data_IF_536541144422
#
_entry.id   IF_536541144422
#
_cell.length_a   1.000
_cell.length_b   1.000
_cell.length_c   1.000
_cell.angle_alpha   90.00
_cell.angle_beta   90.00
_cell.angle_gamma   90.00
#
_symmetry.space_group_name_H-M   'P 1'
#
loop_
_entity.id
_entity.type
_entity.pdbx_description
1 polymer ?
#
# COMPACT_ATOMS: atom_id res chain seq x y z
N UNK A 1 48.42 -4.93 25.39
CA UNK A 1 46.92 -6.31 26.11
C UNK A 1 45.99 -6.05 24.86
N UNK A 2 45.67 -7.56 24.04
CA UNK A 2 44.67 -6.91 23.30
C UNK A 2 43.30 -7.31 23.85
N UNK A 3 42.32 -6.84 22.75
CA UNK A 3 41.17 -7.21 23.55
C UNK A 3 40.56 -6.89 21.60
N UNK A 4 40.34 -8.46 21.10
CA UNK A 4 39.29 -8.07 19.98
C UNK A 4 38.05 -7.37 20.29
N UNK A 5 37.41 -6.86 18.61
CA UNK A 5 35.98 -6.96 18.70
C UNK A 5 35.77 -7.45 17.27
N UNK A 6 35.15 -8.87 17.29
CA UNK A 6 34.74 -8.97 16.12
C UNK A 6 33.52 -8.96 15.96
N UNK A 7 32.77 -9.08 14.56
CA UNK A 7 31.39 -9.48 14.22
C UNK A 7 31.01 -7.51 13.32
N UNK A 8 31.25 -7.37 12.62
CA UNK A 8 30.31 -6.60 11.37
C UNK A 8 28.61 -7.08 11.12
N UNK A 9 27.86 -5.83 12.01
CA UNK A 9 25.99 -6.56 11.12
C UNK A 9 26.35 -5.27 9.90
N UNK A 10 25.93 -5.91 8.90
CA UNK A 10 25.47 -4.69 7.43
C UNK A 10 24.15 -4.97 7.79
N UNK A 11 23.76 -4.09 7.82
CA UNK A 11 22.88 -3.18 7.46
C UNK A 11 22.16 -2.07 6.80
N UNK A 12 22.16 -2.06 5.39
CA UNK A 12 20.77 -1.65 4.19
C UNK A 12 21.41 0.17 4.53
N UNK A 13 21.93 0.02 3.88
CA UNK A 13 22.56 2.00 3.19
C UNK A 13 21.12 1.86 2.00
N UNK A 14 20.43 2.41 2.48
CA UNK A 14 19.46 3.40 2.06
C UNK A 14 19.36 4.82 2.50
N UNK A 15 19.36 5.75 1.68
CA UNK A 15 19.63 7.28 1.85
C UNK A 15 20.30 7.82 3.27
N UNK A 16 21.40 7.95 3.03
CA UNK A 16 21.81 9.72 3.79
C UNK A 16 22.91 10.09 2.78
N UNK A 17 22.21 10.97 1.80
CA UNK A 17 23.06 12.23 1.25
C UNK A 17 22.25 13.36 1.48
N UNK A 18 22.28 13.52 2.93
CA UNK A 18 21.54 15.30 2.89
C UNK A 18 22.69 16.20 2.35
N UNK A 19 22.49 16.14 0.96
CA UNK A 19 23.35 16.87 0.18
C UNK A 19 23.22 18.74 0.53
N UNK A 20 24.00 19.14 0.82
CA UNK A 20 23.63 20.97 1.26
C UNK A 20 23.58 21.72 0.67
N UNK A 21 23.08 21.33 -0.92
CA UNK A 21 22.39 22.32 -1.71
C UNK A 21 20.82 22.17 -1.81
N UNK A 22 19.72 21.23 -1.19
CA UNK A 22 18.69 21.20 -1.23
C UNK A 22 18.00 22.22 -0.32
N UNK A 23 17.56 23.37 -1.32
CA UNK A 23 16.33 24.39 -0.44
C UNK A 23 15.35 23.56 0.12
N UNK A 24 14.84 24.36 1.24
CA UNK A 24 14.05 24.05 2.11
C UNK A 24 12.93 23.92 1.55
N UNK A 25 12.59 24.55 0.58
CA UNK A 25 11.36 23.75 0.03
C UNK A 25 11.35 22.78 -0.34
N UNK A 26 12.02 22.04 -0.81
CA UNK A 26 12.15 20.48 -1.59
C UNK A 26 12.29 19.37 -0.37
N UNK A 27 12.18 19.45 0.96
CA UNK A 27 12.31 18.75 1.56
C UNK A 27 10.94 18.11 1.90
N UNK A 28 11.39 16.65 1.65
CA UNK A 28 10.13 15.72 2.02
C UNK A 28 9.54 16.01 3.56
N UNK A 29 8.25 16.42 2.97
CA UNK A 29 7.48 16.65 4.64
C UNK A 29 6.78 15.01 4.99
N UNK A 30 7.79 14.34 5.59
CA UNK A 30 7.08 12.78 6.17
C UNK A 30 5.73 13.56 7.35
N UNK A 31 4.78 13.42 7.02
CA UNK A 31 3.75 13.72 8.23
C UNK A 31 3.40 12.21 8.62
N UNK A 32 3.86 12.38 10.32
CA UNK A 32 3.43 10.99 10.94
C UNK A 32 2.31 10.02 10.94
N UNK A 33 2.93 8.60 10.28
CA UNK A 33 1.87 8.04 9.72
C UNK A 33 1.23 7.10 10.50
N UNK A 34 0.39 7.71 11.65
CA UNK A 34 -0.39 7.10 12.51
C UNK A 34 -1.54 6.18 11.97
N UNK A 35 -1.38 4.72 11.74
CA UNK A 35 -2.62 4.15 11.17
C UNK A 35 -3.83 4.33 12.08
N UNK A 36 -5.07 5.26 11.33
CA UNK A 36 -6.13 5.13 11.87
C UNK A 36 -6.53 3.37 12.23
N UNK A 37 -6.53 2.91 13.62
CA UNK A 37 -7.17 1.50 13.74
C UNK A 37 -8.18 1.14 13.22
N UNK A 38 -9.19 1.88 13.11
CA UNK A 38 -10.32 1.60 11.81
C UNK A 38 -10.26 0.82 11.34
N UNK A 39 -9.59 1.47 9.96
CA UNK A 39 -8.86 1.15 9.03
C UNK A 39 -8.52 -0.30 8.65
N UNK A 40 -7.72 -1.07 9.46
CA UNK A 40 -7.41 -2.48 9.67
C UNK A 40 -8.24 -2.90 10.06
N UNK A 41 -9.58 -2.94 10.98
CA UNK A 41 -10.84 -3.67 10.55
C UNK A 41 -11.49 -3.79 10.04
N UNK A 42 -12.06 -2.18 9.16
CA UNK A 42 -12.73 -2.74 7.91
C UNK A 42 -11.87 -3.55 6.83
N UNK A 43 -10.51 -3.10 6.80
CA UNK A 43 -10.10 -4.27 5.48
C UNK A 43 -10.13 -5.95 6.43
N UNK A 44 -10.34 -5.90 7.44
CA UNK A 44 -10.37 -7.70 8.24
C UNK A 44 -11.62 -7.79 7.64
N UNK A 45 -12.53 -6.96 7.64
CA UNK A 45 -13.87 -7.41 7.65
C UNK A 45 -14.04 -7.53 6.05
N UNK A 46 -13.93 -6.62 5.25
CA UNK A 46 -13.88 -6.32 3.43
C UNK A 46 -13.41 -8.10 3.37
N UNK A 47 -12.35 -8.34 3.57
CA UNK A 47 -11.23 -9.79 3.75
C UNK A 47 -11.96 -11.18 3.58
N UNK A 48 -12.74 -10.80 4.75
CA UNK A 48 -13.66 -12.32 5.66
C UNK A 48 -15.14 -12.26 4.81
N UNK A 49 -16.07 -11.03 3.90
CA UNK A 49 -16.60 -10.67 3.45
C UNK A 49 -17.35 -11.73 2.21
N UNK A 50 -15.43 -11.67 1.45
CA UNK A 50 -15.68 -12.32 -0.18
C UNK A 50 -14.55 -13.30 -0.23
N UNK A 51 -14.34 -14.73 -0.43
CA UNK A 51 -13.01 -15.39 -0.93
C UNK A 51 -12.61 -14.43 -2.08
N UNK A 52 -12.77 -13.28 -2.57
CA UNK A 52 -12.08 -12.50 -3.70
C UNK A 52 -12.37 -11.19 -3.46
N UNK A 53 -11.93 -10.37 -2.81
CA UNK A 53 -12.14 -9.05 -2.62
C UNK A 53 -11.07 -7.97 -3.50
N UNK A 54 -11.31 -7.39 -4.07
CA UNK A 54 -10.49 -6.18 -5.08
C UNK A 54 -10.65 -4.88 -4.91
N UNK A 55 -9.30 -4.54 -4.14
CA UNK A 55 -9.40 -3.20 -4.07
C UNK A 55 -8.67 -2.48 -4.87
N UNK A 56 -9.54 -0.96 -5.87
CA UNK A 56 -9.55 -0.81 -7.03
C UNK A 56 -10.13 0.84 -7.00
N UNK A 57 -9.63 1.16 -8.06
CA UNK A 57 -9.55 2.72 -8.56
C UNK A 57 -10.46 3.20 -8.99
N UNK A 58 -11.81 3.41 -8.34
CA UNK A 58 -13.37 3.66 -8.79
C UNK A 58 -13.71 2.17 -8.50
N UNK A 59 -14.80 2.00 -9.25
CA UNK A 59 -15.80 0.56 -9.11
C UNK A 59 -16.01 -0.23 -10.25
N UNK A 60 -16.32 -0.96 -10.41
CA UNK A 60 -16.69 -2.33 -11.20
C UNK A 60 -17.48 -1.38 -12.25
N UNK A 61 -18.14 -0.88 -12.39
CA UNK A 61 -19.34 -0.14 -13.04
C UNK A 61 -18.74 0.98 -13.93
N UNK A 62 -17.82 1.81 -13.28
CA UNK A 62 -17.13 2.56 -13.77
C UNK A 62 -15.52 2.88 -13.22
N UNK A 63 -14.45 1.86 -13.34
CA UNK A 63 -13.41 1.78 -13.82
C UNK A 63 -12.17 3.52 -13.94
N UNK A 64 -11.61 3.72 -13.21
CA UNK A 64 -10.95 4.96 -12.87
C UNK A 64 -9.72 4.98 -13.79
N UNK A 65 -8.95 3.61 -13.77
CA UNK A 65 -7.51 3.52 -13.95
C UNK A 65 -7.78 1.88 -15.17
N UNK A 66 -6.92 2.28 -15.66
CA UNK A 66 -6.90 0.91 -17.22
C UNK A 66 -6.46 -0.24 -16.54
N UNK A 67 -5.56 -0.44 -15.37
CA UNK A 67 -5.22 -1.44 -14.40
C UNK A 67 -6.52 -2.08 -14.03
N UNK A 68 -7.11 -1.33 -13.13
CA UNK A 68 -8.39 -1.59 -12.31
C UNK A 68 -9.61 -2.07 -13.50
N UNK A 69 -9.56 -1.82 -14.90
CA UNK A 69 -10.38 -2.04 -15.51
C UNK A 69 -10.23 -3.58 -16.15
N UNK A 70 -8.47 -3.55 -16.52
CA UNK A 70 -8.03 -5.30 -16.99
C UNK A 70 -8.63 -6.49 -16.03
N UNK A 71 -7.98 -6.03 -14.50
CA UNK A 71 -8.47 -6.59 -13.79
C UNK A 71 -10.15 -7.01 -13.39
N UNK A 72 -11.17 -6.19 -13.29
CA UNK A 72 -12.70 -6.29 -13.62
C UNK A 72 -12.57 -7.21 -14.59
N UNK A 73 -12.47 -6.81 -15.99
CA UNK A 73 -12.49 -7.87 -17.26
C UNK A 73 -12.13 -9.45 -17.58
N UNK A 74 -11.03 -9.21 -16.10
CA UNK A 74 -10.15 -10.79 -16.58
C UNK A 74 -11.29 -11.71 -15.53
N UNK A 75 -11.34 -10.78 -14.08
CA UNK A 75 -12.49 -11.57 -13.36
C UNK A 75 -13.66 -11.67 -13.41
N UNK A 76 -13.84 -11.02 -14.46
CA UNK A 76 -15.36 -10.95 -15.20
C UNK A 76 -15.97 -12.30 -16.25
N UNK A 77 -14.60 -12.33 -16.94
CA UNK A 77 -14.48 -13.73 -18.13
C UNK A 77 -14.61 -15.07 -17.30
N UNK A 78 -13.53 -14.94 -16.15
CA UNK A 78 -13.91 -15.92 -15.41
C UNK A 78 -15.27 -16.51 -14.59
N UNK A 79 -15.75 -15.42 -14.37
CA UNK A 79 -17.32 -15.68 -14.05
C UNK A 79 -17.06 -16.01 -12.44
N UNK A 80 -15.90 -15.20 -11.90
CA UNK A 80 -15.77 -14.85 -10.50
C UNK A 80 -16.43 -14.12 -9.81
N UNK A 81 -17.22 -14.37 -8.40
CA UNK A 81 -17.70 -13.58 -8.08
C UNK A 81 -16.45 -12.53 -6.79
N UNK A 82 -16.66 -11.36 -6.86
CA UNK A 82 -16.03 -10.54 -6.01
C UNK A 82 -16.42 -9.10 -5.46
N UNK A 83 -15.85 -8.74 -3.80
CA UNK A 83 -15.98 -8.06 -3.44
C UNK A 83 -15.42 -6.73 -3.62
N UNK A 84 -15.74 -5.36 -3.68
CA UNK A 84 -14.93 -3.84 -4.58
C UNK A 84 -14.82 -2.71 -3.46
N UNK A 85 -14.02 -2.69 -3.20
CA UNK A 85 -13.75 -1.22 -2.47
C UNK A 85 -13.25 -0.36 -3.80
N UNK A 86 -13.28 1.18 -3.89
CA UNK A 86 -12.86 1.99 -4.56
C UNK A 86 -11.84 2.59 -3.12
N UNK A 87 -10.72 2.67 -3.78
CA UNK A 87 -9.64 2.68 -2.72
C UNK A 87 -9.19 4.76 -2.63
N UNK A 88 -10.06 5.37 -4.15
CA UNK A 88 -9.87 6.93 -4.01
C UNK A 88 -10.99 7.30 -3.29
N UNK A 89 -12.17 6.98 -2.52
CA UNK A 89 -12.86 7.16 -1.82
C UNK A 89 -12.92 7.36 -0.41
N UNK A 90 -11.95 6.60 0.32
CA UNK A 90 -11.19 6.55 1.64
C UNK A 90 -9.61 6.79 2.00
N UNK A 91 -9.21 7.60 2.21
CA UNK A 91 -7.20 7.98 2.40
C UNK A 91 -7.07 7.09 3.15
N UNK A 92 -7.56 6.42 4.51
CA UNK A 92 -7.37 5.81 5.38
C UNK A 92 -7.28 4.15 4.62
N UNK A 93 -7.90 3.94 4.00
CA UNK A 93 -8.17 2.27 3.44
C UNK A 93 -6.88 2.29 2.55
N UNK A 94 -6.58 3.48 2.13
CA UNK A 94 -5.59 3.31 0.68
C UNK A 94 -4.47 3.33 1.74
N UNK A 95 -3.99 4.33 2.49
CA UNK A 95 -2.82 3.64 3.70
C UNK A 95 -2.68 2.34 4.55
N UNK A 96 -3.83 1.63 5.32
CA UNK A 96 -4.10 0.88 5.49
C UNK A 96 -3.70 -0.43 5.13
N UNK A 97 -4.50 -0.35 3.59
CA UNK A 97 -4.17 -1.82 2.57
C UNK A 97 -2.60 -1.98 2.72
N UNK A 98 -1.96 -0.71 1.97
CA UNK A 98 -0.45 -0.95 2.20
C UNK A 98 0.00 -1.29 2.89
N UNK A 99 -0.16 -1.10 4.23
CA UNK A 99 0.19 -1.53 5.82
C UNK A 99 -0.13 -3.38 5.97
N UNK A 100 -1.21 -3.35 6.08
CA UNK A 100 -2.08 -4.55 6.26
C UNK A 100 -1.32 -5.62 5.32
N UNK A 101 -1.10 -5.54 4.03
CA UNK A 101 -0.56 -6.51 2.69
C UNK A 101 0.79 -6.46 2.77
N UNK A 102 1.49 -5.50 2.98
CA UNK A 102 3.01 -5.60 3.17
C UNK A 102 3.39 -5.07 1.71
N UNK A 103 2.55 -4.25 0.83
CA UNK A 103 2.79 -4.39 -0.69
C UNK A 103 2.44 -2.66 -0.69
N UNK A 104 3.19 -2.30 -1.69
CA UNK A 104 3.63 -0.96 -2.35
C UNK A 104 2.67 0.02 -3.25
N UNK A 105 1.79 -1.04 -3.61
CA UNK A 105 1.14 -0.70 -4.82
C UNK A 105 -0.31 -0.72 -4.94
N UNK A 106 -0.93 -0.43 -5.69
CA UNK A 106 -2.51 -0.63 -6.07
C UNK A 106 -2.50 -0.14 -7.58
N UNK A 107 -3.20 -1.14 -8.12
CA UNK A 107 -4.11 -2.33 -7.77
C UNK A 107 -3.67 -3.41 -7.34
N UNK A 108 -3.97 -4.23 -6.60
CA UNK A 108 -3.42 -5.73 -5.79
C UNK A 108 -4.18 -6.79 -6.21
N UNK A 109 -3.78 -7.68 -7.24
CA UNK A 109 -4.70 -8.68 -8.12
C UNK A 109 -4.17 -9.99 -6.52
#
# INVERSE_FOLDING_TARGET
MMRLWHGARVASRWYTTLDAGTHDDFKPKITSNAVPTDAADVIKNDISSSDVFLYMKGVPQQPQCGFSNNVVRLLDAYGVQYGSRNVLADPSIREGVKKFSNWPTIPQA
#
